data_IF_123723786145
#
_entry.id   IF_123723786145
#
_cell.length_a   1.000
_cell.length_b   1.000
_cell.length_c   1.000
_cell.angle_alpha   90.00
_cell.angle_beta   90.00
_cell.angle_gamma   90.00
#
_symmetry.space_group_name_H-M   'P 1'
#
loop_
_entity.id
_entity.type
_entity.pdbx_description
1 polymer ?
#
# COMPACT_ATOMS: atom_id res chain seq x y z
N UNK A 1 -36.45 -27.24 1.19
CA UNK A 1 -35.03 -26.39 1.61
C UNK A 1 -34.16 -27.15 1.53
N UNK A 2 -33.95 -28.77 1.96
CA UNK A 2 -32.87 -29.70 2.17
C UNK A 2 -31.84 -30.22 0.99
N UNK A 3 -32.74 -30.60 -0.13
CA UNK A 3 -32.57 -31.03 -1.35
C UNK A 3 -31.37 -30.04 -2.62
N UNK A 4 -32.23 -28.55 -2.56
CA UNK A 4 -31.82 -27.37 -3.00
C UNK A 4 -29.89 -27.29 -1.98
N UNK A 5 -30.19 -27.25 -0.77
CA UNK A 5 -28.61 -26.89 -0.15
C UNK A 5 -27.67 -28.10 -0.83
N UNK A 6 -28.52 -29.37 -0.63
CA UNK A 6 -27.13 -30.46 -0.86
C UNK A 6 -27.18 -30.47 -2.92
N UNK A 7 -27.92 -29.46 -3.24
CA UNK A 7 -27.47 -29.11 -4.63
C UNK A 7 -26.26 -28.55 -4.95
N UNK A 8 -26.92 -27.51 -3.83
CA UNK A 8 -25.14 -26.49 -3.82
C UNK A 8 -24.29 -26.77 -3.29
N UNK A 9 -24.22 -27.82 -2.19
CA UNK A 9 -22.90 -28.37 -1.92
C UNK A 9 -21.90 -29.27 -2.79
N UNK A 10 -22.66 -30.01 -3.49
CA UNK A 10 -22.36 -30.88 -4.51
C UNK A 10 -21.56 -29.74 -5.86
N UNK A 11 -22.57 -29.01 -6.32
CA UNK A 11 -21.95 -27.82 -7.49
C UNK A 11 -20.93 -27.35 -6.96
N UNK A 12 -20.77 -26.70 -5.83
CA UNK A 12 -19.62 -26.09 -5.08
C UNK A 12 -18.52 -26.87 -5.10
N UNK A 13 -18.06 -28.21 -4.72
CA UNK A 13 -17.44 -29.59 -4.52
C UNK A 13 -16.69 -29.39 -6.14
N UNK A 14 -17.92 -29.47 -7.02
CA UNK A 14 -17.33 -29.17 -8.49
C UNK A 14 -16.83 -28.45 -8.80
N UNK A 15 -16.83 -26.98 -8.62
CA UNK A 15 -16.67 -26.15 -9.11
C UNK A 15 -14.87 -25.65 -8.15
N UNK A 16 -14.80 -26.18 -7.13
CA UNK A 16 -13.31 -26.27 -6.33
C UNK A 16 -12.32 -26.93 -7.37
N UNK A 17 -12.98 -27.92 -7.44
CA UNK A 17 -11.80 -29.18 -8.40
C UNK A 17 -11.59 -28.67 -9.49
N UNK A 18 -13.02 -27.92 -10.66
CA UNK A 18 -12.32 -27.32 -11.71
C UNK A 18 -11.68 -26.09 -11.48
N UNK A 19 -11.34 -25.37 -10.18
CA UNK A 19 -10.61 -24.27 -10.06
C UNK A 19 -9.16 -24.22 -9.51
N UNK A 20 -8.99 -25.57 -8.83
CA UNK A 20 -7.54 -26.73 -8.57
C UNK A 20 -7.16 -26.90 -10.36
N UNK A 21 -7.69 -27.24 -10.95
CA UNK A 21 -7.13 -28.01 -12.47
C UNK A 21 -7.03 -26.50 -13.19
N UNK A 22 -7.29 -25.75 -12.80
CA UNK A 22 -6.93 -24.48 -13.81
C UNK A 22 -5.80 -23.59 -14.11
N UNK A 23 -5.11 -24.09 -14.93
CA UNK A 23 -3.66 -23.47 -15.50
C UNK A 23 -3.71 -21.89 -15.28
N UNK A 24 -2.72 -21.38 -14.58
CA UNK A 24 -2.06 -19.71 -14.10
C UNK A 24 -2.50 -18.88 -15.75
N UNK A 25 -1.70 -19.37 -17.07
CA UNK A 25 -2.16 -18.93 -18.08
C UNK A 25 -3.43 -18.76 -18.39
N UNK A 26 -4.70 -19.66 -18.60
CA UNK A 26 -6.14 -19.65 -18.97
C UNK A 26 -6.19 -18.46 -17.88
N UNK A 27 -5.82 -18.06 -16.66
CA UNK A 27 -6.42 -17.61 -15.69
C UNK A 27 -5.92 -15.92 -15.77
N UNK A 28 -4.63 -16.04 -16.54
CA UNK A 28 -4.37 -15.08 -16.72
C UNK A 28 -5.04 -13.88 -17.86
N UNK A 29 -4.97 -15.25 -19.20
CA UNK A 29 -6.28 -14.92 -20.53
C UNK A 29 -8.05 -14.14 -19.82
N UNK A 30 -8.06 -14.96 -18.76
CA UNK A 30 -9.54 -14.95 -18.40
C UNK A 30 -9.60 -13.34 -17.86
N UNK A 31 -8.93 -12.79 -17.22
CA UNK A 31 -8.76 -11.23 -16.55
C UNK A 31 -8.07 -10.35 -16.85
N UNK A 32 -7.60 -10.43 -18.43
CA UNK A 32 -7.26 -9.35 -19.22
C UNK A 32 -8.20 -7.94 -19.39
N UNK A 33 -9.54 -8.76 -19.21
CA UNK A 33 -10.32 -8.06 -20.19
C UNK A 33 -10.99 -6.51 -18.86
N UNK A 34 -10.23 -6.81 -17.93
CA UNK A 34 -10.32 -6.04 -16.71
C UNK A 34 -9.27 -5.11 -16.43
N UNK A 35 -9.71 -3.92 -15.97
CA UNK A 35 -8.92 -2.90 -15.72
C UNK A 35 -7.46 -3.22 -14.62
N UNK A 36 -6.12 -3.08 -14.78
CA UNK A 36 -4.89 -3.53 -14.11
C UNK A 36 -5.37 -3.37 -12.57
N UNK A 37 -5.86 -2.65 -12.02
CA UNK A 37 -6.40 -2.91 -10.32
C UNK A 37 -6.98 -3.88 -10.17
N UNK A 38 -8.24 -3.82 -10.75
CA UNK A 38 -9.33 -4.95 -10.72
C UNK A 38 -8.42 -6.63 -11.34
N UNK A 39 -7.36 -6.49 -11.68
CA UNK A 39 -6.72 -7.98 -11.71
C UNK A 39 -6.15 -8.10 -10.73
N UNK A 40 -5.13 -6.95 -10.47
CA UNK A 40 -4.63 -7.49 -8.98
C UNK A 40 -5.34 -7.77 -7.90
N UNK A 41 -6.55 -7.41 -7.57
CA UNK A 41 -7.49 -7.42 -6.81
C UNK A 41 -8.00 -9.15 -6.74
N UNK A 42 -8.24 -9.33 -8.32
CA UNK A 42 -8.89 -10.89 -8.29
C UNK A 42 -7.41 -11.93 -8.26
N UNK A 43 -6.41 -11.42 -8.47
CA UNK A 43 -5.13 -12.33 -8.47
C UNK A 43 -5.24 -12.30 -6.85
N UNK A 44 -5.13 -11.20 -5.75
CA UNK A 44 -4.88 -12.09 -4.52
C UNK A 44 -6.07 -12.73 -3.89
N UNK A 45 -7.34 -12.51 -4.79
CA UNK A 45 -8.91 -13.36 -4.40
C UNK A 45 -8.69 -14.57 -4.53
N UNK A 46 -8.45 -15.17 -5.48
CA UNK A 46 -7.96 -16.32 -5.94
C UNK A 46 -6.31 -16.86 -5.50
N UNK A 47 -5.52 -16.27 -5.41
CA UNK A 47 -4.53 -16.89 -4.43
C UNK A 47 -4.75 -17.53 -2.72
N UNK A 48 -5.56 -16.09 -2.38
CA UNK A 48 -6.17 -16.24 -0.77
C UNK A 48 -6.87 -17.91 -1.04
N UNK A 49 -8.37 -17.60 -2.36
CA UNK A 49 -8.88 -18.59 -1.86
C UNK A 49 -8.24 -20.59 -2.32
N UNK A 50 -7.13 -20.18 -3.18
CA UNK A 50 -5.82 -21.73 -3.00
C UNK A 50 -5.54 -22.05 -1.84
N UNK A 51 -5.52 -21.26 -1.06
CA UNK A 51 -4.51 -21.67 0.46
C UNK A 51 -5.63 -22.09 1.24
N UNK A 52 -4.98 -22.76 2.34
CA UNK A 52 -5.62 -23.29 3.61
C UNK A 52 -5.75 -21.93 5.00
N UNK A 53 -4.93 -20.77 4.82
CA UNK A 53 -5.00 -19.84 5.76
C UNK A 53 -4.41 -18.45 4.22
N UNK A 54 -4.93 -17.31 5.15
CA UNK A 54 -4.47 -16.41 4.68
C UNK A 54 -3.37 -15.40 5.03
N UNK A 55 -2.92 -16.40 6.77
CA UNK A 55 -1.59 -15.63 6.75
C UNK A 55 -0.50 -15.97 6.30
N UNK A 56 0.32 -15.67 6.44
CA UNK A 56 2.02 -15.58 5.43
C UNK A 56 1.54 -15.18 3.67
N UNK A 57 0.62 -14.64 3.60
CA UNK A 57 0.42 -14.30 2.68
C UNK A 57 1.05 -13.16 1.65
N UNK A 58 1.78 -13.45 0.75
CA UNK A 58 2.31 -12.44 -0.28
C UNK A 58 1.41 -11.54 -0.93
N UNK A 59 1.92 -10.36 -0.62
CA UNK A 59 0.95 -9.18 -1.80
C UNK A 59 2.01 -8.75 -3.05
N UNK A 60 1.39 -8.64 -3.75
CA UNK A 60 2.53 -7.82 -5.24
C UNK A 60 2.38 -6.24 -4.73
N UNK A 61 3.55 -5.87 -4.87
CA UNK A 61 3.66 -4.38 -4.71
C UNK A 61 2.68 -3.72 -5.46
N UNK A 62 2.07 -3.67 -6.50
CA UNK A 62 1.04 -3.04 -7.36
C UNK A 62 0.28 -3.06 -6.17
N UNK A 63 -0.74 -4.33 -5.80
CA UNK A 63 -1.84 -3.94 -5.35
C UNK A 63 -1.59 -3.78 -3.83
N UNK A 64 -0.48 -4.29 -2.72
CA UNK A 64 0.08 -3.11 -1.41
C UNK A 64 0.05 -1.36 -1.66
N UNK A 65 0.31 -1.43 -2.76
CA UNK A 65 0.52 0.33 -3.26
C UNK A 65 -1.32 1.05 -3.00
N UNK A 66 -1.82 0.19 -3.91
CA UNK A 66 -3.78 0.76 -3.88
C UNK A 66 -4.13 -0.12 -2.72
N UNK A 67 -3.70 -1.24 -1.36
CA UNK A 67 -4.21 -1.23 -0.43
C UNK A 67 -3.94 0.48 0.23
N UNK A 68 -2.92 0.66 0.32
CA UNK A 68 -2.05 2.10 1.48
C UNK A 68 -2.90 3.21 0.82
N UNK A 69 -3.35 3.41 -0.50
CA UNK A 69 -3.77 4.54 -1.55
C UNK A 69 -5.28 4.04 -0.34
N UNK A 70 -5.93 3.28 -0.07
CA UNK A 70 -7.38 3.07 -0.11
C UNK A 70 -7.32 3.00 1.21
N UNK A 71 -6.59 2.80 2.29
CA UNK A 71 -6.16 2.67 3.88
C UNK A 71 -6.20 4.69 4.72
N UNK A 72 -4.85 5.09 3.54
CA UNK A 72 -5.49 6.82 3.61
C UNK A 72 -6.46 7.56 3.21
N UNK A 73 -7.57 7.08 2.65
CA UNK A 73 -8.87 7.53 1.82
C UNK A 73 -9.63 7.10 3.08
N UNK A 74 -9.42 6.15 3.76
CA UNK A 74 -11.12 5.97 4.91
C UNK A 74 -10.38 4.57 5.31
N UNK A 75 -9.70 5.05 6.68
CA UNK A 75 -9.30 3.73 7.48
C UNK A 75 -10.45 2.77 7.66
N UNK A 76 -11.27 3.24 7.78
CA UNK A 76 -12.57 2.44 8.60
C UNK A 76 -13.64 1.73 7.72
N UNK A 77 -13.55 1.96 6.19
CA UNK A 77 -13.81 1.31 5.12
C UNK A 77 -13.32 0.17 4.71
N UNK A 78 -11.58 0.77 4.99
CA UNK A 78 -10.48 -0.48 4.86
C UNK A 78 -10.64 -1.40 5.80
N UNK A 79 -10.72 -1.27 7.29
CA UNK A 79 -11.55 -2.38 8.01
C UNK A 79 -12.68 -2.99 7.64
N UNK A 80 -13.59 -2.65 7.57
CA UNK A 80 -14.42 -2.87 7.08
C UNK A 80 -14.79 -4.31 6.09
N UNK A 81 -14.15 -4.06 4.87
CA UNK A 81 -14.07 -4.69 3.76
C UNK A 81 -12.83 -5.81 4.12
N UNK A 82 -11.89 -5.60 5.14
CA UNK A 82 -10.92 -6.66 5.28
C UNK A 82 -11.42 -7.80 6.50
N UNK A 83 -12.29 -7.24 7.72
CA UNK A 83 -12.95 -7.72 8.51
C UNK A 83 -13.73 -8.65 7.94
N UNK A 84 -14.65 -8.16 7.12
CA UNK A 84 -15.99 -9.04 6.20
C UNK A 84 -15.43 -9.98 5.44
N UNK A 85 -14.34 -10.09 4.87
CA UNK A 85 -13.57 -10.91 4.15
C UNK A 85 -13.96 -10.73 2.71
N UNK A 86 -14.67 -9.07 2.70
CA UNK A 86 -14.98 -8.84 1.14
C UNK A 86 -14.11 -8.52 -0.06
N UNK A 87 -12.89 -8.15 0.69
CA UNK A 87 -11.77 -8.19 -0.27
C UNK A 87 -10.41 -9.09 0.73
N UNK A 88 -9.34 -9.24 -0.39
CA UNK A 88 -7.95 -9.87 0.38
C UNK A 88 -7.25 -8.91 0.30
N UNK A 89 -7.27 -8.24 1.66
CA UNK A 89 -6.61 -7.15 2.39
C UNK A 89 -5.52 -7.10 3.16
N UNK A 90 -4.51 -6.87 3.46
CA UNK A 90 -3.18 -7.11 4.05
C UNK A 90 -3.63 -6.53 5.65
N UNK A 91 -3.12 -6.98 6.45
CA UNK A 91 -3.20 -6.77 8.19
C UNK A 91 -2.48 -5.46 7.95
N UNK A 92 -2.80 -4.81 9.28
CA UNK A 92 -2.15 -3.19 9.79
C UNK A 92 -0.45 -4.10 9.85
N UNK A 93 -0.08 -5.00 10.50
CA UNK A 93 1.42 -5.50 10.30
C UNK A 93 2.09 -5.51 9.01
N UNK A 94 1.21 -5.72 7.85
CA UNK A 94 1.94 -5.89 6.55
C UNK A 94 2.17 -4.50 5.74
N UNK A 95 0.88 -3.70 6.12
CA UNK A 95 0.73 -1.97 5.58
C UNK A 95 1.97 -1.56 5.63
N UNK A 96 2.35 -1.67 7.45
CA UNK A 96 3.05 -1.18 7.85
C UNK A 96 4.82 -1.08 7.41
N UNK A 97 5.12 -2.64 7.50
CA UNK A 97 5.95 -3.40 6.93
C UNK A 97 6.63 -2.77 5.64
N UNK A 98 5.38 -2.51 4.87
CA UNK A 98 5.64 -1.97 3.17
C UNK A 98 5.95 -0.68 3.49
N UNK A 99 5.29 -0.01 4.15
CA UNK A 99 5.76 1.15 4.77
C UNK A 99 7.29 1.46 4.75
N UNK A 100 7.74 0.74 5.83
CA UNK A 100 9.04 0.84 6.68
C UNK A 100 9.83 1.08 5.10
N UNK A 101 9.47 0.40 3.77
CA UNK A 101 10.45 0.72 3.00
C UNK A 101 10.88 1.71 1.99
N UNK A 102 9.15 2.56 2.60
CA UNK A 102 9.09 4.39 1.81
C UNK A 102 10.24 5.04 3.46
N UNK A 103 11.73 5.15 2.91
CA UNK A 103 12.42 6.37 3.54
C UNK A 103 11.83 7.33 3.61
N UNK A 104 11.59 8.04 4.78
CA UNK A 104 10.84 9.84 4.90
C UNK A 104 12.70 9.99 5.57
N UNK A 105 13.72 11.24 5.11
CA UNK A 105 14.16 11.04 6.21
C UNK A 105 13.85 13.04 5.68
N UNK A 106 14.71 13.97 6.55
CA UNK A 106 15.04 15.41 6.73
C UNK A 106 15.31 15.59 5.32
N UNK A 107 15.02 16.52 4.76
CA UNK A 107 15.27 16.87 3.45
C UNK A 107 14.93 16.71 2.52
N UNK A 108 15.78 16.59 0.79
CA UNK A 108 14.94 16.60 -0.25
C UNK A 108 15.31 14.60 -0.39
N UNK A 109 14.16 13.85 -0.64
CA UNK A 109 14.23 12.54 -1.21
C UNK A 109 14.71 12.55 -3.17
N UNK A 110 16.18 11.99 -2.81
CA UNK A 110 16.45 12.12 -4.40
C UNK A 110 15.65 11.16 -5.40
N UNK A 111 14.76 9.88 -5.03
CA UNK A 111 14.55 9.10 -5.64
C UNK A 111 12.71 9.66 -6.12
N UNK A 112 12.53 10.63 -5.48
CA UNK A 112 11.45 11.66 -5.81
C UNK A 112 11.95 12.32 -7.19
N UNK A 113 12.62 13.24 -7.24
CA UNK A 113 13.64 13.74 -8.18
C UNK A 113 13.62 13.26 -9.59
N UNK A 114 14.29 11.97 -9.11
CA UNK A 114 14.51 10.72 -10.90
C UNK A 114 13.14 10.25 -10.62
N UNK A 115 11.95 10.52 -10.03
CA UNK A 115 10.71 9.68 -10.30
C UNK A 115 9.89 11.17 -11.22
N UNK A 116 10.01 12.26 -10.60
CA UNK A 116 9.86 13.54 -11.25
C UNK A 116 10.28 13.85 -12.98
N UNK A 117 11.83 13.33 -12.92
CA UNK A 117 12.86 13.06 -13.82
C UNK A 117 12.22 12.60 -15.32
N UNK A 118 11.90 10.91 -14.95
CA UNK A 118 11.39 9.77 -15.67
C UNK A 118 9.68 10.61 -15.79
N UNK A 119 8.84 11.26 -15.69
CA UNK A 119 7.89 11.91 -15.35
C UNK A 119 7.63 12.69 -16.49
N UNK A 120 8.66 14.10 -16.31
CA UNK A 120 9.04 15.32 -17.08
C UNK A 120 9.51 14.56 -18.81
N UNK A 121 10.11 13.82 -19.06
CA UNK A 121 10.91 13.21 -20.35
C UNK A 121 9.70 13.31 -21.31
N UNK A 122 8.25 13.23 -21.11
CA UNK A 122 7.36 12.66 -21.63
C UNK A 122 6.19 14.01 -22.16
N UNK A 123 6.63 15.25 -21.22
CA UNK A 123 6.06 16.50 -21.05
C UNK A 123 7.03 17.13 -22.00
N UNK A 124 5.96 18.16 -22.57
CA UNK A 124 6.41 19.62 -23.53
C UNK A 124 7.01 20.39 -22.54
N UNK A 125 7.78 21.21 -23.57
CA UNK A 125 8.73 22.43 -23.23
C UNK A 125 7.95 23.30 -21.47
N UNK A 126 6.36 23.52 -22.09
CA UNK A 126 5.54 24.56 -21.59
C UNK A 126 5.12 24.00 -19.85
N UNK A 127 4.72 22.84 -20.33
CA UNK A 127 4.37 21.70 -18.88
C UNK A 127 5.77 21.20 -18.04
N UNK A 128 6.91 21.57 -18.33
CA UNK A 128 8.23 21.29 -17.88
C UNK A 128 8.01 22.28 -16.69
N UNK A 129 7.62 23.52 -16.45
CA UNK A 129 7.56 24.96 -15.94
C UNK A 129 6.77 24.30 -14.58
N UNK A 130 7.65 24.81 -13.36
CA UNK A 130 6.66 24.83 -12.17
C UNK A 130 6.89 25.72 -11.20
N UNK A 131 6.61 25.81 -9.65
CA UNK A 131 6.60 26.70 -9.23
C UNK A 131 7.29 25.73 -7.94
N UNK A 132 7.89 25.98 -7.09
CA UNK A 132 7.89 25.24 -5.87
C UNK A 132 7.35 26.11 -4.82
N UNK A 133 6.78 25.91 -4.18
CA UNK A 133 6.38 27.10 -2.76
C UNK A 133 6.84 26.18 -1.63
N UNK A 134 7.28 27.12 -0.73
CA UNK A 134 7.64 26.55 0.61
C UNK A 134 7.01 27.24 1.83
N UNK A 135 6.32 26.93 2.66
CA UNK A 135 5.36 27.46 4.17
C UNK A 135 5.89 27.18 5.10
N UNK A 136 6.38 27.18 6.32
CA UNK A 136 6.55 26.65 7.72
C UNK A 136 4.76 26.37 8.21
N UNK A 137 5.09 25.26 8.65
CA UNK A 137 3.93 24.97 9.51
C UNK A 137 4.33 25.03 11.42
N UNK A 138 3.63 25.29 11.94
CA UNK A 138 3.62 24.99 13.44
C UNK A 138 3.11 23.62 13.73
N UNK A 139 4.11 22.62 14.63
CA UNK A 139 4.10 21.30 15.27
C UNK A 139 3.52 21.82 16.72
N UNK A 140 3.45 20.88 17.25
CA UNK A 140 3.85 20.39 18.96
C UNK A 140 4.94 20.27 19.21
N UNK A 141 5.13 20.96 20.15
CA UNK A 141 6.70 20.33 20.59
C UNK A 141 6.31 19.11 21.58
N UNK A 142 7.29 18.06 20.85
CA UNK A 142 7.47 17.22 21.52
C UNK A 142 9.14 16.02 21.78
N UNK A 143 8.81 15.22 22.89
CA UNK A 143 10.56 14.29 22.66
C UNK A 143 9.65 13.41 21.88
N UNK A 144 10.21 12.47 20.70
CA UNK A 144 9.60 11.26 20.32
C UNK A 144 10.78 9.86 20.58
N UNK A 145 10.69 8.83 21.41
CA UNK A 145 11.91 8.05 21.08
C UNK A 145 11.41 7.02 20.42
N UNK A 146 12.09 6.68 19.38
CA UNK A 146 11.84 5.46 17.99
C UNK A 146 12.08 4.60 18.90
N UNK A 147 11.79 3.15 18.34
CA UNK A 147 12.00 2.00 18.82
C UNK A 147 13.51 1.50 18.65
N UNK A 148 14.30 2.49 17.61
CA UNK A 148 15.57 2.02 17.32
C UNK A 148 16.17 2.93 18.22
N UNK A 149 15.73 3.41 19.60
CA UNK A 149 16.67 4.45 20.12
C UNK A 149 16.89 5.50 20.08
N UNK A 150 16.46 6.17 18.77
CA UNK A 150 16.79 7.67 17.80
C UNK A 150 15.70 8.42 19.29
N UNK A 151 16.29 9.32 19.74
CA UNK A 151 15.75 11.05 20.00
C UNK A 151 15.18 11.47 19.35
N UNK A 152 13.54 11.92 18.02
CA UNK A 152 13.00 12.93 16.91
C UNK A 152 12.72 13.97 18.20
N UNK A 153 13.35 14.72 18.06
CA UNK A 153 12.43 16.65 18.84
C UNK A 153 12.28 16.82 17.65
N UNK A 154 10.78 17.77 17.93
CA UNK A 154 10.23 18.74 16.71
C UNK A 154 10.27 20.19 17.96
N UNK A 155 11.60 21.11 17.68
CA UNK A 155 11.63 22.16 18.27
C UNK A 155 11.76 23.09 16.88
N UNK A 156 10.88 24.52 17.53
CA UNK A 156 10.73 24.97 16.09
C UNK A 156 11.90 25.84 16.09
N UNK A 157 12.32 26.37 14.92
CA UNK A 157 13.59 26.89 14.28
C UNK A 157 14.36 28.12 14.89
N UNK A 158 12.89 28.84 15.65
CA UNK A 158 13.24 29.98 16.44
C UNK A 158 14.12 30.02 17.70
N UNK A 159 13.61 28.67 18.49
CA UNK A 159 14.54 28.50 19.55
C UNK A 159 16.26 28.06 19.30
N UNK A 160 16.75 27.87 18.24
CA UNK A 160 18.16 27.36 18.22
C UNK A 160 19.33 27.77 17.86
N UNK A 161 18.90 29.19 18.11
CA UNK A 161 19.99 30.54 18.17
C UNK A 161 20.55 30.98 18.84
N UNK A 162 20.74 30.26 20.01
CA UNK A 162 21.72 30.68 21.20
C UNK A 162 22.55 29.39 21.85
N UNK A 163 22.50 28.21 21.12
CA UNK A 163 23.97 27.29 21.61
C UNK A 163 24.20 27.04 20.56
N UNK A 164 25.20 27.53 20.13
CA UNK A 164 26.35 27.44 19.70
C UNK A 164 27.29 28.26 20.19
N UNK A 165 27.99 27.40 21.00
CA UNK A 165 29.31 27.58 21.82
C UNK A 165 30.28 26.10 20.63
N UNK A 166 31.18 27.26 19.75
CA UNK A 166 32.41 26.72 19.14
C UNK A 166 33.32 26.81 20.14
N UNK A 167 34.08 26.15 19.75
CA UNK A 167 35.77 25.25 20.76
C UNK A 167 36.29 24.98 19.43
N UNK A 168 37.63 25.84 19.00
CA UNK A 168 38.33 25.12 17.99
C UNK A 168 38.94 24.06 17.89
#
# INVERSE_FOLDING_TARGET
MRAKLKKAKISISQMKAMNEQLPEKQFSEKIKGLPSKQQAAVRACFEAARRKSTKGMKYRNDWLLECILMRMRSPQLYEHLRRHEILVLPGRSCIRKAMQHFKSGLGFNPSTFDALREKTKTMDDFSRHGLIVFDEMKLSENIEVKSSGKFSSYILPYQLTEIKHWSF
#
